data_IF_551630303175
#
_entry.id   IF_551630303175
#
_cell.length_a   1.000
_cell.length_b   1.000
_cell.length_c   1.000
_cell.angle_alpha   90.00
_cell.angle_beta   90.00
_cell.angle_gamma   90.00
#
_symmetry.space_group_name_H-M   'P 1'
#
loop_
_entity.id
_entity.type
_entity.pdbx_description
1 polymer ?
#
# COMPACT_ATOMS: atom_id res chain seq x y z
N UNK A 1 -5.28 2.87 17.58
CA UNK A 1 -6.01 1.79 17.10
C UNK A 1 -6.60 0.86 17.04
N UNK A 2 -7.72 1.23 17.98
CA UNK A 2 -8.27 0.31 18.82
C UNK A 2 -9.30 -0.45 17.95
N UNK A 3 -10.33 0.22 17.17
CA UNK A 3 -11.69 -0.01 16.24
C UNK A 3 -10.98 -0.57 14.74
N UNK A 4 -10.28 -0.18 14.53
CA UNK A 4 -9.80 -1.35 13.19
C UNK A 4 -8.88 -2.38 13.26
N UNK A 5 -8.42 -2.44 14.33
CA UNK A 5 -7.55 -3.35 14.77
C UNK A 5 -8.80 -4.60 15.45
N UNK A 6 -9.72 -4.22 16.49
CA UNK A 6 -10.81 -5.28 16.44
C UNK A 6 -11.54 -5.26 15.42
N UNK A 7 -12.15 -4.58 14.34
CA UNK A 7 -12.80 -5.09 13.06
C UNK A 7 -11.97 -5.92 12.02
N UNK A 8 -10.60 -5.96 11.87
CA UNK A 8 -9.48 -6.44 11.18
C UNK A 8 -9.66 -7.71 11.45
N UNK A 9 -9.66 -8.13 13.23
CA UNK A 9 -10.05 -9.63 14.08
C UNK A 9 -11.19 -10.08 13.48
N UNK A 10 -12.38 -9.11 13.71
CA UNK A 10 -13.47 -9.80 13.58
C UNK A 10 -14.16 -10.16 12.28
N UNK A 11 -13.57 -9.34 11.15
CA UNK A 11 -13.39 -9.81 9.64
C UNK A 11 -12.80 -11.32 9.33
N UNK A 12 -11.27 -11.28 9.92
CA UNK A 12 -10.57 -12.38 9.87
C UNK A 12 -10.23 -12.37 8.20
N UNK A 13 -9.98 -13.74 7.89
CA UNK A 13 -9.49 -14.53 6.71
C UNK A 13 -10.48 -13.78 5.57
N UNK A 14 -11.55 -13.16 6.02
CA UNK A 14 -12.37 -12.01 4.35
C UNK A 14 -11.78 -10.82 4.53
N UNK A 15 -10.91 -10.60 4.87
CA UNK A 15 -10.05 -9.06 4.57
C UNK A 15 -8.80 -10.00 3.60
N UNK A 16 -8.74 -10.06 2.30
CA UNK A 16 -7.62 -10.34 1.32
C UNK A 16 -6.62 -9.16 1.74
N UNK A 17 -7.00 -7.93 1.80
CA UNK A 17 -5.69 -7.02 1.39
C UNK A 17 -6.46 -6.21 2.00
N UNK A 18 -5.20 -5.23 3.09
CA UNK A 18 -5.15 -4.42 3.64
C UNK A 18 -4.25 -2.93 3.11
N UNK A 19 -4.97 -1.65 2.76
CA UNK A 19 -4.33 -0.88 2.25
C UNK A 19 -4.42 0.46 3.12
N UNK A 20 -3.11 1.08 3.62
CA UNK A 20 -3.43 2.37 4.71
C UNK A 20 -2.59 3.24 3.51
N UNK A 21 -3.26 4.43 3.56
CA UNK A 21 -2.99 5.41 2.38
C UNK A 21 -3.06 7.02 3.47
N UNK A 22 -1.17 7.33 3.02
CA UNK A 22 -0.76 8.52 3.81
C UNK A 22 -0.20 9.26 2.45
N UNK A 23 0.20 10.46 2.75
CA UNK A 23 1.50 11.41 1.94
C UNK A 23 2.59 11.89 2.62
N UNK A 24 3.32 12.59 1.97
CA UNK A 24 4.29 12.10 0.90
C UNK A 24 5.58 10.99 0.56
N UNK A 25 5.42 10.80 -0.77
CA UNK A 25 6.91 10.57 -1.18
C UNK A 25 6.58 9.77 -2.60
N UNK A 26 5.61 9.00 -3.29
CA UNK A 26 5.75 8.27 -4.57
C UNK A 26 6.06 6.97 -3.75
N UNK A 27 5.18 6.80 -2.72
CA UNK A 27 6.10 4.92 -2.22
C UNK A 27 4.42 4.05 -1.94
N UNK A 28 5.43 2.66 -2.50
CA UNK A 28 4.28 1.91 -2.31
C UNK A 28 5.06 0.82 -1.93
N UNK A 29 4.67 0.78 -0.58
CA UNK A 29 5.35 -0.03 0.07
C UNK A 29 4.61 -1.55 0.90
N UNK A 30 5.36 -2.09 0.96
CA UNK A 30 4.96 -4.12 1.92
C UNK A 30 6.03 -3.72 3.26
N UNK A 31 5.08 -4.57 4.01
CA UNK A 31 6.09 -4.72 5.72
C UNK A 31 7.28 -5.89 5.00
N UNK A 32 8.27 -5.28 5.99
CA UNK A 32 7.97 -4.75 7.55
C UNK A 32 8.83 -3.77 7.69
N UNK A 33 8.41 -2.94 8.64
CA UNK A 33 9.03 -1.27 8.88
C UNK A 33 9.12 -1.41 9.88
N UNK A 34 9.12 -2.65 11.13
CA UNK A 34 9.71 -2.65 12.21
C UNK A 34 11.24 -3.47 12.09
N UNK A 35 11.85 -3.67 10.99
CA UNK A 35 12.80 -4.57 10.69
C UNK A 35 13.08 -4.47 9.16
N UNK A 36 14.42 -4.77 8.72
CA UNK A 36 15.31 -4.89 7.64
C UNK A 36 14.86 -6.25 6.87
N UNK A 37 14.48 -7.31 7.39
CA UNK A 37 14.12 -8.58 6.92
C UNK A 37 13.17 -8.48 6.08
N UNK A 38 13.02 -9.32 5.09
CA UNK A 38 11.31 -9.30 4.39
C UNK A 38 10.51 -10.14 4.95
N UNK A 39 9.11 -10.22 4.86
CA UNK A 39 8.26 -11.16 5.15
C UNK A 39 8.51 -12.46 3.99
N UNK A 40 8.07 -13.50 4.11
CA UNK A 40 8.51 -14.69 3.60
C UNK A 40 7.75 -14.64 2.40
N UNK A 41 6.66 -14.38 2.00
CA UNK A 41 6.04 -13.98 1.10
C UNK A 41 6.34 -11.94 -0.07
N UNK A 42 7.12 -12.08 0.28
CA UNK A 42 7.82 -10.80 -0.02
C UNK A 42 7.39 -10.52 -1.40
N UNK A 43 7.78 -11.93 -2.34
CA UNK A 43 7.60 -11.62 -4.07
C UNK A 43 5.88 -11.60 -4.38
N UNK A 44 5.32 -11.92 -3.76
CA UNK A 44 4.08 -11.86 -3.86
C UNK A 44 3.47 -10.47 -4.07
N UNK A 45 3.68 -9.93 -2.56
CA UNK A 45 3.48 -8.70 -2.29
C UNK A 45 4.01 -7.79 -3.44
N UNK A 46 5.47 -7.83 -3.81
CA UNK A 46 5.99 -7.06 -4.53
C UNK A 46 5.56 -7.07 -5.71
N UNK A 47 5.54 -8.23 -6.26
CA UNK A 47 4.35 -8.79 -8.29
C UNK A 47 3.43 -7.86 -8.24
N UNK A 48 2.29 -7.57 -7.26
CA UNK A 48 0.97 -6.81 -7.10
C UNK A 48 1.09 -5.91 -6.80
N UNK A 49 1.97 -5.15 -6.44
CA UNK A 49 2.66 -3.75 -5.96
C UNK A 49 3.18 -3.14 -7.56
N UNK A 50 3.72 -3.52 -8.41
CA UNK A 50 4.51 -3.82 -9.88
C UNK A 50 2.90 -3.22 -10.47
N UNK A 51 2.50 -4.32 -10.80
CA UNK A 51 1.08 -4.12 -11.39
C UNK A 51 0.07 -2.84 -11.02
N UNK A 52 -0.22 -2.86 -9.74
CA UNK A 52 -0.68 -1.44 -9.64
C UNK A 52 0.02 -0.29 -9.79
N UNK A 53 1.29 -0.06 -9.65
CA UNK A 53 2.11 0.62 -10.05
C UNK A 53 2.38 1.37 -11.07
N UNK A 54 2.70 0.27 -12.18
CA UNK A 54 2.67 -0.13 -13.59
C UNK A 54 1.16 0.86 -14.23
N UNK A 55 0.20 0.37 -13.39
CA UNK A 55 -1.62 0.79 -13.78
C UNK A 55 -1.39 2.33 -13.52
N UNK A 56 -0.94 2.59 -12.12
CA UNK A 56 -1.02 4.10 -11.74
C UNK A 56 -0.09 5.01 -12.95
N UNK A 57 1.28 4.42 -13.37
CA UNK A 57 2.14 5.12 -13.54
C UNK A 57 1.62 5.19 -15.12
N UNK A 58 0.60 4.62 -16.39
CA UNK A 58 -0.16 4.89 -17.01
C UNK A 58 -1.12 5.94 -17.16
N UNK A 59 -1.28 6.46 -16.55
CA UNK A 59 -2.63 7.57 -16.18
C UNK A 59 -1.77 9.20 -16.62
N UNK A 60 -0.99 8.77 -15.76
CA UNK A 60 0.06 10.74 -15.78
C UNK A 60 1.14 10.61 -15.99
N UNK A 61 1.88 9.50 -15.91
CA UNK A 61 3.44 9.50 -15.58
C UNK A 61 4.26 9.52 -14.61
N UNK A 62 3.20 9.27 -13.31
CA UNK A 62 4.01 9.72 -12.45
C UNK A 62 4.47 8.86 -11.71
N UNK A 63 5.81 8.18 -11.19
CA UNK A 63 6.66 6.99 -10.74
C UNK A 63 6.82 6.76 -9.40
N UNK A 64 6.32 5.72 -8.61
CA UNK A 64 6.18 5.63 -7.66
C UNK A 64 7.38 4.26 -7.21
N UNK A 65 7.90 4.48 -6.22
CA UNK A 65 9.04 3.56 -5.77
C UNK A 65 8.57 2.17 -4.73
N UNK A 66 8.55 1.14 -4.61
CA UNK A 66 8.06 -0.18 -4.60
C UNK A 66 9.11 -0.95 -4.07
N UNK A 67 8.97 -1.13 -2.34
CA UNK A 67 9.93 -1.90 -1.47
C UNK A 67 9.55 -2.21 0.00
N UNK A 68 10.31 -2.97 0.74
CA UNK A 68 9.35 -3.16 2.01
C UNK A 68 9.66 -2.02 2.95
N UNK A 69 9.11 -1.19 4.16
CA UNK A 69 8.71 -0.38 4.20
C UNK A 69 10.03 0.38 5.48
N UNK A 70 11.17 -0.81 5.96
CA UNK A 70 12.32 -0.36 6.40
C UNK A 70 13.37 0.03 5.71
N UNK A 71 13.73 -0.68 3.88
CA UNK A 71 14.40 -0.68 2.80
C UNK A 71 14.47 0.52 2.25
N UNK A 72 12.81 0.63 1.66
CA UNK A 72 12.47 2.34 1.49
C UNK A 72 12.80 3.31 1.66
N UNK A 73 12.24 3.10 2.87
CA UNK A 73 11.72 4.59 4.05
C UNK A 73 12.99 5.02 5.08
N UNK A 74 12.90 4.03 6.15
CA UNK A 74 13.74 4.09 6.92
C UNK A 74 12.77 2.87 8.18
N UNK A 75 13.45 2.02 8.76
CA UNK A 75 12.66 1.70 10.43
C UNK A 75 11.98 2.08 10.96
N UNK A 76 10.71 1.86 11.08
CA UNK A 76 9.68 2.37 11.79
C UNK A 76 8.30 1.26 12.56
N UNK A 77 8.83 1.35 13.65
CA UNK A 77 7.44 0.25 14.14
C UNK A 77 6.76 0.61 14.78
N UNK A 78 5.85 -0.12 14.88
CA UNK A 78 3.93 -0.21 15.13
C UNK A 78 3.39 0.29 14.29
N UNK A 79 3.89 0.00 12.50
CA UNK A 79 3.08 0.22 12.03
C UNK A 79 1.40 -0.74 11.77
N UNK A 80 0.98 -0.03 10.67
CA UNK A 80 -0.45 -0.78 11.08
C UNK A 80 -0.80 -1.83 9.80
N UNK A 81 0.07 -1.70 8.39
CA UNK A 81 0.58 -2.39 7.88
C UNK A 81 1.20 -3.77 8.49
N UNK A 82 2.06 -3.78 9.20
CA UNK A 82 3.00 -4.75 9.56
C UNK A 82 1.68 -5.30 11.09
N UNK A 83 0.97 -4.94 11.85
CA UNK A 83 0.22 -5.29 12.53
C UNK A 83 -0.60 -5.97 11.88
N UNK A 84 -1.08 -5.59 11.01
CA UNK A 84 -2.53 -6.69 9.61
C UNK A 84 -2.07 -7.21 9.03
N UNK A 85 -0.89 -7.51 8.49
CA UNK A 85 -0.06 -8.51 8.45
C UNK A 85 0.17 -9.54 9.11
N UNK A 86 1.06 -8.98 10.26
CA UNK A 86 1.80 -9.92 11.51
C UNK A 86 0.88 -10.89 12.43
N UNK A 87 -0.05 -9.54 12.49
CA UNK A 87 -0.95 -10.20 13.89
C UNK A 87 -2.29 -10.38 13.46
N UNK A 88 -2.68 -9.84 12.20
CA UNK A 88 -3.78 -9.73 11.78
C UNK A 88 -4.56 -10.91 10.81
N UNK A 89 -3.12 -11.22 10.06
CA UNK A 89 -3.46 -12.59 9.32
C UNK A 89 -3.68 -12.08 7.82
N UNK A 90 -3.50 -10.37 7.53
CA UNK A 90 -3.87 -10.25 5.97
C UNK A 90 -2.96 -10.18 4.91
N UNK A 91 -2.42 -11.20 4.27
CA UNK A 91 -1.71 -11.65 3.45
C UNK A 91 -1.05 -10.17 2.90
N UNK A 92 -1.68 -9.60 1.83
CA UNK A 92 -1.72 -8.17 1.03
C UNK A 92 -1.82 -7.65 1.98
N UNK A 93 -1.05 -6.46 2.53
CA UNK A 93 -0.82 -5.43 3.27
C UNK A 93 0.07 -4.59 2.55
N UNK A 94 0.09 -3.02 2.26
CA UNK A 94 0.55 -2.12 2.18
C UNK A 94 0.10 -1.03 2.76
N UNK A 95 1.33 -0.13 2.91
CA UNK A 95 1.44 1.46 2.60
C UNK A 95 1.97 2.10 1.69
N UNK A 96 0.53 2.73 1.08
CA UNK A 96 1.21 3.83 0.22
C UNK A 96 1.03 5.19 0.35
N UNK A 97 1.81 6.01 0.07
CA UNK A 97 2.47 7.28 0.07
C UNK A 97 1.98 7.99 -1.16
N UNK A 98 1.63 9.16 -1.07
CA UNK A 98 1.06 9.40 -2.56
C UNK A 98 1.77 10.76 -2.89
N UNK A 99 1.35 11.15 -3.70
CA UNK A 99 2.25 12.49 -4.34
C UNK A 99 2.20 13.38 -3.39
N UNK A 100 3.40 14.43 -3.25
CA UNK A 100 4.23 14.30 -4.23
C UNK A 100 5.86 13.77 -3.77
N UNK A 101 6.88 14.32 -4.58
CA UNK A 101 8.30 13.69 -3.78
C UNK A 101 8.89 14.99 -2.45
N UNK A 102 7.95 16.22 -2.22
CA UNK A 102 8.66 17.00 -1.36
C UNK A 102 8.57 18.38 -1.73
N UNK A 103 8.35 18.77 -3.18
CA UNK A 103 8.06 20.07 -3.42
C UNK A 103 7.07 21.05 -2.76
N UNK A 104 5.63 20.17 -2.66
CA UNK A 104 4.23 20.89 -2.31
C UNK A 104 4.63 20.30 -0.41
N UNK A 105 4.59 18.90 -0.73
CA UNK A 105 4.79 17.59 0.67
C UNK A 105 3.38 17.81 1.06
N UNK A 106 3.27 18.04 2.33
CA UNK A 106 1.37 18.11 2.54
C UNK A 106 0.86 19.41 2.51
N UNK A 107 1.29 20.22 1.65
CA UNK A 107 0.78 21.75 1.32
C UNK A 107 0.69 20.73 -0.04
N UNK A 108 0.00 20.03 -0.43
CA UNK A 108 0.15 19.81 -2.13
C UNK A 108 -1.21 20.52 -3.08
N UNK A 109 -1.20 21.64 -3.98
CA UNK A 109 -2.39 22.53 -4.29
C UNK A 109 -3.33 21.43 -4.77
N UNK A 110 -4.69 22.38 -4.63
CA UNK A 110 -5.93 21.68 -5.23
C UNK A 110 -5.87 20.92 -6.34
N UNK A 111 -5.60 21.67 -7.17
CA UNK A 111 -5.32 20.79 -8.66
C UNK A 111 -5.07 19.65 -8.73
N UNK A 112 -4.16 19.21 -7.66
CA UNK A 112 -3.72 18.14 -8.08
C UNK A 112 -4.35 16.82 -7.29
N UNK A 113 -5.60 17.48 -6.59
CA UNK A 113 -6.21 16.35 -5.70
C UNK A 113 -6.54 15.27 -6.83
N UNK A 114 -7.32 15.71 -7.88
CA UNK A 114 -8.07 15.09 -9.24
C UNK A 114 -6.73 13.93 -9.84
N UNK A 115 -6.08 14.39 -10.44
CA UNK A 115 -5.07 13.71 -10.91
C UNK A 115 -4.29 12.67 -10.07
N UNK A 116 -4.29 12.75 -8.62
CA UNK A 116 -3.40 12.17 -7.80
C UNK A 116 -4.48 10.61 -7.21
N UNK A 117 -5.62 11.46 -7.34
CA UNK A 117 -6.30 10.31 -6.80
C UNK A 117 -7.37 9.62 -8.35
N UNK A 118 -6.99 10.07 -9.77
CA UNK A 118 -7.26 9.02 -10.71
C UNK A 118 -6.47 7.92 -11.43
N UNK A 119 -4.81 8.18 -10.81
CA UNK A 119 -3.60 7.48 -10.99
C UNK A 119 -3.98 6.28 -9.75
N UNK A 120 -3.87 7.15 -8.48
CA UNK A 120 -4.52 5.98 -7.59
C UNK A 120 -5.51 4.99 -7.95
N UNK A 121 -6.49 5.47 -8.18
CA UNK A 121 -8.06 4.80 -8.39
C UNK A 121 -7.69 3.42 -9.56
N UNK A 122 -6.51 4.25 -10.90
CA UNK A 122 -6.19 2.55 -11.40
C UNK A 122 -5.22 1.55 -10.88
N UNK A 123 -4.71 2.13 -9.89
CA UNK A 123 -4.22 1.14 -9.42
C UNK A 123 -4.62 0.24 -8.05
N UNK A 124 -5.87 0.72 -7.84
CA UNK A 124 -6.98 0.40 -6.99
C UNK A 124 -8.08 -0.77 -7.65
N UNK A 125 -7.78 -0.93 -8.39
CA UNK A 125 -8.78 -1.55 -9.46
C UNK A 125 -7.95 -2.80 -9.89
N UNK A 126 -6.69 -2.35 -10.43
CA UNK A 126 -5.39 -3.68 -10.17
C UNK A 126 -5.67 -4.71 -9.18
N UNK A 127 -5.30 -3.85 -7.92
CA UNK A 127 -5.62 -4.73 -6.83
C UNK A 127 -6.61 -5.47 -6.30
N UNK A 128 -8.33 -4.44 -6.55
CA UNK A 128 -9.61 -5.09 -6.46
C UNK A 128 -9.73 -6.36 -7.55
N UNK A 129 -9.05 -6.56 -9.06
CA UNK A 129 -9.39 -7.77 -9.80
C UNK A 129 -8.50 -8.68 -9.30
N UNK A 130 -7.14 -8.54 -8.90
CA UNK A 130 -6.12 -9.31 -8.26
C UNK A 130 -7.04 -10.66 -7.05
N UNK A 131 -7.87 -9.31 -6.42
CA UNK A 131 -8.75 -10.35 -5.62
C UNK A 131 -10.06 -11.20 -5.70
N UNK A 132 -10.92 -10.21 -6.87
CA UNK A 132 -11.84 -11.36 -7.61
C UNK A 132 -10.96 -12.38 -8.06
N UNK A 133 -10.26 -11.81 -9.06
CA UNK A 133 -9.27 -13.49 -9.44
C UNK A 133 -9.13 -14.40 -9.10
N UNK A 134 -8.67 -13.87 -7.81
CA UNK A 134 -7.79 -15.48 -6.71
C UNK A 134 -8.31 -15.85 -5.78
N UNK A 135 -9.61 -14.92 -5.76
CA UNK A 135 -10.57 -15.57 -4.56
C UNK A 135 -11.88 -16.41 -4.75
N UNK A 136 -12.21 -15.39 -5.56
CA UNK A 136 -14.10 -15.51 -5.46
C UNK A 136 -14.38 -16.60 -6.45
N UNK A 137 -13.45 -18.08 -6.64
CA UNK A 137 -13.44 -19.70 -6.41
C UNK A 137 -14.66 -20.28 -5.57
#
# INVERSE_FOLDING_TARGET
>A
MRVVRDEIIRLGSKIKVYLTFHSYSQLWMYPWGYTSALPDDWKDLDNLAQDAVSALTAVHGTKYEIGSSTNTIYAAAGGSDDWAKGVGGVKYAYTVELRDQGYYGFLLPPSKIIPSGEETFEALKVVGNFVKNTYSK
#
